data_IF_849282931129
#
_entry.id   IF_849282931129
#
_cell.length_a   1.000
_cell.length_b   1.000
_cell.length_c   1.000
_cell.angle_alpha   90.00
_cell.angle_beta   90.00
_cell.angle_gamma   90.00
#
_symmetry.space_group_name_H-M   'P 1'
#
loop_
_entity.id
_entity.type
_entity.pdbx_description
1 polymer ?
#
# COMPACT_ATOMS: atom_id res chain seq x y z
N UNK A 1 6.24 -16.18 -0.33
CA UNK A 1 7.01 -17.28 -1.40
C UNK A 1 7.51 -16.72 -2.92
N UNK A 2 6.57 -16.53 -3.73
CA UNK A 2 7.28 -16.07 -4.85
C UNK A 2 8.00 -14.80 -4.90
N UNK A 3 7.59 -13.68 -3.92
CA UNK A 3 8.51 -12.28 -3.76
C UNK A 3 10.27 -12.36 -3.43
N UNK A 4 10.01 -13.83 -2.37
CA UNK A 4 11.26 -14.07 -2.15
C UNK A 4 12.28 -14.87 -3.28
N UNK A 5 11.66 -15.81 -3.97
CA UNK A 5 12.38 -16.23 -5.25
C UNK A 5 12.31 -14.82 -6.40
N UNK A 6 12.00 -13.90 -6.45
CA UNK A 6 12.18 -12.71 -7.02
C UNK A 6 13.20 -11.52 -6.64
N UNK A 7 13.60 -12.09 -5.39
CA UNK A 7 13.88 -10.88 -4.93
C UNK A 7 15.81 -11.43 -5.00
N UNK A 8 15.88 -13.03 -4.94
CA UNK A 8 16.88 -14.06 -5.21
C UNK A 8 17.85 -13.77 -6.98
N UNK A 9 16.30 -13.66 -7.75
CA UNK A 9 16.54 -13.66 -8.83
C UNK A 9 17.25 -11.82 -9.69
N UNK A 10 16.97 -10.83 -8.65
CA UNK A 10 17.44 -9.89 -8.79
C UNK A 10 18.19 -9.09 -8.02
N UNK A 11 19.10 -8.08 -7.89
CA UNK A 11 20.15 -7.72 -7.13
C UNK A 11 19.80 -6.02 -7.00
N UNK A 12 19.61 -5.10 -7.97
CA UNK A 12 18.48 -4.26 -7.74
C UNK A 12 17.32 -3.78 -7.43
N UNK A 13 16.47 -4.52 -7.79
CA UNK A 13 15.16 -3.59 -8.18
C UNK A 13 14.55 -4.36 -6.66
N UNK A 14 13.88 -2.92 -6.29
CA UNK A 14 13.50 -3.31 -5.01
C UNK A 14 11.65 -3.96 -5.38
N UNK A 15 11.67 -4.70 -3.99
CA UNK A 15 10.40 -6.25 -4.65
C UNK A 15 9.18 -5.72 -2.99
N UNK A 16 8.20 -5.53 -3.65
CA UNK A 16 6.86 -5.76 -2.53
C UNK A 16 5.66 -6.49 -3.09
N UNK A 17 4.64 -6.41 -2.73
CA UNK A 17 3.05 -6.93 -3.41
C UNK A 17 1.93 -5.25 -2.88
N UNK A 18 1.31 -5.28 -3.83
CA UNK A 18 0.99 -3.54 -4.18
C UNK A 18 -1.03 -4.52 -4.02
N UNK A 19 -1.05 -4.48 -3.20
CA UNK A 19 -1.02 -4.76 -1.03
C UNK A 19 -1.35 -5.88 -1.01
N UNK A 20 -0.64 -6.00 0.17
CA UNK A 20 -1.51 -7.75 0.94
C UNK A 20 -2.40 -7.04 1.77
N UNK A 21 -3.72 -8.25 1.41
CA UNK A 21 -4.61 -7.62 2.48
C UNK A 21 -4.48 -7.82 3.54
N UNK A 22 -4.61 -7.00 5.10
CA UNK A 22 -4.29 -7.81 6.11
C UNK A 22 -4.76 -8.80 6.84
N UNK A 23 -6.15 -8.89 6.22
CA UNK A 23 -7.22 -10.00 6.61
C UNK A 23 -6.83 -11.22 6.49
N UNK A 24 -5.69 -11.90 5.45
CA UNK A 24 -5.13 -13.32 5.06
C UNK A 24 -4.07 -13.54 6.13
N UNK A 25 -4.02 -13.02 7.16
CA UNK A 25 -2.84 -13.25 8.08
C UNK A 25 -2.96 -12.52 9.24
N UNK A 26 -2.46 -13.01 10.64
CA UNK A 26 -1.94 -11.96 11.85
C UNK A 26 -0.64 -10.96 11.48
N UNK A 27 -0.99 -10.11 12.08
CA UNK A 27 0.13 -8.92 11.67
C UNK A 27 1.51 -9.20 12.29
N UNK A 28 1.61 -10.17 13.34
CA UNK A 28 2.46 -10.58 13.67
C UNK A 28 3.76 -11.60 13.03
N UNK A 29 2.67 -12.67 12.36
CA UNK A 29 3.57 -13.29 10.99
C UNK A 29 4.01 -12.65 9.97
N UNK A 30 2.88 -11.65 9.66
CA UNK A 30 3.21 -10.86 8.57
C UNK A 30 4.86 -10.40 8.84
N UNK A 31 5.20 -9.60 10.13
CA UNK A 31 5.84 -8.74 10.20
C UNK A 31 7.15 -9.86 10.07
N UNK A 32 7.17 -10.91 10.92
CA UNK A 32 8.01 -11.99 10.98
C UNK A 32 8.66 -12.59 9.63
N UNK A 33 7.60 -12.64 8.29
CA UNK A 33 7.73 -12.62 6.85
C UNK A 33 8.45 -11.69 6.28
N UNK A 34 7.72 -10.34 6.61
CA UNK A 34 8.70 -9.06 6.15
C UNK A 34 10.34 -8.75 6.51
N UNK A 35 10.36 -9.27 8.02
CA UNK A 35 11.51 -9.24 8.13
C UNK A 35 12.27 -10.13 7.59
N UNK A 36 12.35 -11.63 7.55
CA UNK A 36 13.15 -12.73 6.75
C UNK A 36 13.11 -12.05 4.90
N UNK A 37 12.30 -11.73 4.47
CA UNK A 37 12.56 -10.98 3.11
C UNK A 37 12.85 -9.92 2.96
N UNK A 38 13.34 -9.23 4.33
CA UNK A 38 14.18 -7.98 4.06
C UNK A 38 15.37 -8.29 4.19
N UNK A 39 15.64 -9.71 4.98
CA UNK A 39 17.14 -9.83 4.94
C UNK A 39 17.81 -10.50 3.35
N UNK A 40 16.69 -11.42 2.94
CA UNK A 40 16.95 -12.23 1.74
C UNK A 40 16.82 -11.60 0.77
N UNK A 41 16.33 -10.03 0.68
CA UNK A 41 16.46 -9.18 -0.68
C UNK A 41 18.12 -8.02 -0.11
N UNK A 42 18.15 -8.31 0.89
CA UNK A 42 19.67 -7.48 0.92
C UNK A 42 19.01 -5.91 0.93
N UNK A 43 17.75 -5.60 2.13
CA UNK A 43 17.42 -4.31 2.20
C UNK A 43 16.59 -3.79 1.41
N UNK A 44 15.66 -4.04 -0.08
CA UNK A 44 15.19 -4.30 -0.65
C UNK A 44 13.72 -4.58 -0.91
N UNK A 45 13.13 -4.85 0.39
CA UNK A 45 11.61 -4.71 1.12
C UNK A 45 11.13 -3.73 0.53
N UNK A 46 9.66 -3.34 0.21
CA UNK A 46 8.63 -2.38 0.57
C UNK A 46 7.52 -3.15 1.05
N UNK A 47 6.86 -2.63 2.06
CA UNK A 47 5.68 -3.89 2.88
C UNK A 47 4.95 -3.27 2.19
N UNK A 48 3.59 -3.85 1.48
CA UNK A 48 2.71 -3.41 0.79
C UNK A 48 1.81 -3.99 1.78
N UNK A 49 0.55 -2.77 2.16
CA UNK A 49 -0.34 -3.60 2.95
C UNK A 49 -1.79 -2.87 2.76
N UNK A 50 -3.24 -3.63 2.90
CA UNK A 50 -4.35 -2.90 2.66
C UNK A 50 -5.23 -3.23 3.71
N UNK A 51 -6.39 -2.90 3.53
CA UNK A 51 -7.76 -3.64 4.65
C UNK A 51 -8.17 -4.61 3.93
N UNK A 52 -8.11 -4.90 2.30
CA UNK A 52 -8.78 -6.14 1.60
C UNK A 52 -10.00 -5.43 1.12
N UNK A 53 -10.51 -6.31 -0.06
CA UNK A 53 -11.39 -5.44 -0.16
C UNK A 53 -12.30 -6.31 -1.75
N UNK A 54 -11.21 -7.89 -1.82
CA UNK A 54 -12.35 -8.95 -2.81
C UNK A 54 -12.87 -9.68 -1.84
N UNK A 55 -14.41 -9.84 -2.05
CA UNK A 55 -15.37 -10.59 -1.55
C UNK A 55 -14.88 -11.96 -2.11
N UNK A 56 -15.10 -11.98 -3.30
CA UNK A 56 -15.61 -13.04 -4.34
C UNK A 56 -14.08 -13.85 -3.88
N UNK A 57 -12.92 -13.40 -3.98
CA UNK A 57 -11.74 -14.34 -3.42
C UNK A 57 -12.06 -14.62 -2.12
N UNK A 58 -12.56 -13.71 -0.85
CA UNK A 58 -12.52 -14.16 0.62
C UNK A 58 -13.51 -15.18 0.96
N UNK A 59 -14.21 -15.05 -0.13
CA UNK A 59 -15.79 -16.14 0.14
C UNK A 59 -15.36 -17.19 -0.13
N UNK A 60 -14.47 -17.82 -1.37
CA UNK A 60 -13.72 -18.45 -1.86
C UNK A 60 -12.85 -19.37 -1.35
N UNK A 61 -12.03 -18.63 -0.83
CA UNK A 61 -10.83 -19.32 0.45
C UNK A 61 -11.28 -19.55 2.10
N UNK A 62 -12.92 -19.23 1.92
CA UNK A 62 -13.53 -19.17 3.61
C UNK A 62 -12.78 -18.16 4.57
N UNK A 63 -11.97 -17.09 4.12
CA UNK A 63 -11.53 -16.35 4.91
C UNK A 63 -11.91 -14.90 5.08
N UNK A 64 -12.68 -14.69 6.50
CA UNK A 64 -13.41 -13.95 6.69
C UNK A 64 -13.19 -12.71 6.36
N UNK A 65 -13.75 -11.62 5.33
CA UNK A 65 -13.34 -10.10 4.96
C UNK A 65 -14.25 -9.30 5.97
N UNK A 66 -15.05 -9.72 6.17
CA UNK A 66 -15.62 -8.72 7.72
C UNK A 66 -16.62 -7.21 6.69
N UNK A 67 -17.57 -6.79 7.67
CA UNK A 67 -17.59 -5.56 7.06
C UNK A 67 -16.62 -4.42 6.73
N UNK A 68 -16.80 -3.21 6.33
CA UNK A 68 -16.22 -2.43 5.91
C UNK A 68 -15.65 -1.71 6.98
N UNK A 69 -16.07 -1.55 7.98
CA UNK A 69 -16.00 -0.84 9.54
C UNK A 69 -15.26 -1.70 10.17
N UNK A 70 -15.30 -3.30 9.78
CA UNK A 70 -14.28 -3.98 11.03
C UNK A 70 -12.92 -4.32 10.18
N UNK A 71 -13.21 -4.24 8.51
CA UNK A 71 -11.85 -4.19 7.71
C UNK A 71 -11.01 -3.02 8.04
N UNK A 72 -11.38 -1.69 8.34
CA UNK A 72 -10.95 -0.55 8.32
C UNK A 72 -9.95 -0.64 10.21
N UNK A 73 -10.88 -1.10 10.98
CA UNK A 73 -10.95 -1.38 12.59
C UNK A 73 -9.42 -1.93 12.51
N UNK A 74 -9.84 -3.47 12.18
CA UNK A 74 -8.33 -4.20 11.76
C UNK A 74 -7.47 -3.82 11.49
N UNK A 75 -7.37 -2.93 9.91
CA UNK A 75 -6.21 -2.68 9.83
C UNK A 75 -5.25 -1.74 10.25
N UNK A 76 -6.43 -0.74 10.81
CA UNK A 76 -5.73 0.77 11.72
C UNK A 76 -4.80 0.02 12.83
N UNK A 77 -5.30 -1.45 13.35
CA UNK A 77 -4.79 -2.02 15.17
C UNK A 77 -3.17 -2.51 14.19
N UNK A 78 -3.76 -3.17 12.75
CA UNK A 78 -2.34 -4.00 12.47
C UNK A 78 -1.65 -2.86 11.93
N UNK A 79 -1.41 -1.74 11.54
CA UNK A 79 -0.65 -0.58 11.26
C UNK A 79 0.13 -0.87 12.17
N UNK A 80 -0.54 -0.29 13.30
CA UNK A 80 0.20 -0.17 14.74
C UNK A 80 1.52 -1.38 15.39
N UNK A 81 0.71 -2.68 14.87
CA UNK A 81 0.84 -3.48 15.75
C UNK A 81 2.33 -4.07 14.75
N UNK A 82 1.91 -4.06 13.20
CA UNK A 82 3.12 -4.07 12.13
C UNK A 82 4.59 -3.04 12.63
N UNK A 83 4.46 -2.12 12.46
CA UNK A 83 4.69 -0.57 12.97
C UNK A 83 6.20 -1.34 14.16
N UNK A 84 5.34 -1.00 15.39
CA UNK A 84 6.12 -2.08 16.76
C UNK A 84 7.03 -2.90 16.29
N UNK A 85 6.51 -4.13 16.07
CA UNK A 85 7.02 -5.26 15.78
C UNK A 85 8.34 -5.24 14.67
N UNK A 86 8.14 -4.26 13.78
CA UNK A 86 9.20 -3.60 12.90
C UNK A 86 10.39 -3.31 13.23
N UNK A 87 9.96 -2.48 14.34
CA UNK A 87 10.90 -1.23 14.68
C UNK A 87 11.06 -1.42 16.02
N UNK A 88 10.56 -1.74 16.99
CA UNK A 88 10.80 -1.88 18.53
C UNK A 88 11.47 -3.01 18.78
N UNK A 89 12.39 -3.39 20.05
CA UNK A 89 12.65 -4.61 20.76
C UNK A 89 11.54 -5.05 21.16
N UNK A 90 10.62 -4.54 22.10
CA UNK A 90 9.27 -5.56 22.20
C UNK A 90 8.37 -4.89 21.51
N UNK A 91 6.99 -5.45 21.87
CA UNK A 91 6.16 -4.55 21.49
C UNK A 91 4.57 -5.45 22.19
N UNK A 92 4.33 -4.62 22.81
CA UNK A 92 2.58 -4.69 23.34
C UNK A 92 1.28 -4.20 23.12
N UNK A 93 0.31 -4.56 22.86
CA UNK A 93 -0.78 -3.88 22.05
C UNK A 93 -1.89 -4.93 22.63
N UNK A 94 -2.89 -3.84 23.22
CA UNK A 94 -4.54 -4.40 23.65
C UNK A 94 -5.44 -3.80 22.76
N UNK A 95 -5.59 -4.72 21.70
CA UNK A 95 -7.04 -3.95 20.84
C UNK A 95 -8.21 -4.79 20.56
N UNK A 96 -9.20 -4.42 19.85
CA UNK A 96 -10.34 -5.86 19.57
C UNK A 96 -9.98 -6.71 18.73
N UNK A 97 -8.86 -6.32 18.19
CA UNK A 97 -8.83 -7.28 17.11
C UNK A 97 -7.12 -8.70 17.33
N UNK A 98 -6.48 -7.56 17.74
CA UNK A 98 -5.03 -8.30 18.21
C UNK A 98 -4.41 -7.66 19.28
N UNK A 99 -3.64 -8.94 20.29
CA UNK A 99 -3.11 -9.08 21.63
C UNK A 99 -2.06 -9.23 21.47
N UNK A 100 -1.02 -8.82 22.08
CA UNK A 100 0.36 -8.94 22.16
C UNK A 100 0.93 -8.37 23.45
N UNK A 101 1.40 -9.16 24.11
CA UNK A 101 2.29 -8.93 25.08
C UNK A 101 3.74 -9.31 25.31
N UNK A 102 4.51 -8.25 25.15
CA UNK A 102 6.25 -8.10 25.23
C UNK A 102 6.74 -9.00 23.68
N UNK A 103 5.55 -9.27 22.64
CA UNK A 103 6.14 -9.81 21.91
C UNK A 103 7.29 -9.16 21.16
N UNK A 104 8.50 -10.05 20.50
CA UNK A 104 9.39 -10.09 19.81
C UNK A 104 9.57 -10.75 18.44
N UNK A 105 9.56 -9.65 17.19
CA UNK A 105 9.95 -10.09 15.99
C UNK A 105 11.28 -9.66 16.10
N UNK A 106 12.45 -11.25 15.94
CA UNK A 106 13.90 -11.09 15.62
C UNK A 106 14.07 -12.40 14.81
N UNK A 107 15.79 -12.62 14.09
CA UNK A 107 15.80 -11.04 13.63
C UNK A 107 15.10 -10.39 12.60
N UNK A 108 15.06 -8.83 13.31
CA UNK A 108 14.72 -7.53 12.10
C UNK A 108 15.48 -7.60 11.43
N UNK A 109 14.61 -7.24 9.87
CA UNK A 109 15.35 -6.60 9.05
C UNK A 109 16.54 -5.83 9.02
N UNK A 110 17.69 -5.64 7.21
CA UNK A 110 18.25 -4.77 7.69
C UNK A 110 17.91 -2.88 8.02
N UNK A 111 16.90 -2.72 7.47
CA UNK A 111 16.06 -1.72 7.09
C UNK A 111 15.61 -0.51 8.30
N UNK A 112 16.02 0.42 8.31
CA UNK A 112 16.14 1.24 9.72
C UNK A 112 15.38 2.37 9.33
N UNK A 113 14.23 2.79 10.31
CA UNK A 113 13.83 1.79 11.40
C UNK A 113 12.98 0.61 10.95
N UNK A 114 13.02 0.50 9.84
CA UNK A 114 11.87 -0.58 9.96
C UNK A 114 12.00 -1.04 7.78
N UNK A 115 11.14 -1.95 6.84
CA UNK A 115 11.57 -1.90 5.77
C UNK A 115 9.91 -0.42 5.80
N UNK A 116 9.76 0.02 4.61
CA UNK A 116 9.04 0.99 4.03
C UNK A 116 7.57 0.50 3.99
N UNK A 117 6.63 1.25 4.78
CA UNK A 117 5.75 0.35 4.38
C UNK A 117 4.48 1.30 3.65
N UNK A 118 4.42 0.41 2.34
CA UNK A 118 3.59 1.00 1.54
C UNK A 118 1.96 0.93 2.22
N UNK A 119 1.02 2.10 1.87
CA UNK A 119 -0.55 1.78 2.14
C UNK A 119 -1.45 1.98 0.73
N UNK A 120 -2.39 1.48 0.34
CA UNK A 120 -2.68 1.34 -0.70
C UNK A 120 -4.10 1.49 -0.51
N UNK A 121 -5.02 2.23 -1.53
CA UNK A 121 -6.50 2.77 -1.48
C UNK A 121 -7.02 4.05 -1.89
N UNK A 122 -8.09 4.55 -2.06
CA UNK A 122 -9.06 5.41 -2.36
C UNK A 122 -9.31 6.26 -1.31
N UNK A 123 -9.65 5.85 -0.06
CA UNK A 123 -10.57 6.28 1.07
C UNK A 123 -9.87 7.00 1.71
N UNK A 124 -11.09 8.62 1.36
CA UNK A 124 -10.26 9.63 1.84
C UNK A 124 -10.19 10.00 3.37
N UNK A 125 -11.67 9.43 4.49
CA UNK A 125 -11.80 9.52 5.69
C UNK A 125 -10.84 8.48 6.50
N UNK A 126 -10.31 7.67 6.07
CA UNK A 126 -9.65 6.29 6.97
C UNK A 126 -8.46 5.77 5.90
N UNK A 127 -8.55 5.57 4.73
CA UNK A 127 -7.54 5.10 4.18
C UNK A 127 -5.85 6.11 4.32
N UNK A 128 -6.49 7.52 3.96
CA UNK A 128 -5.88 8.39 3.43
C UNK A 128 -5.21 8.81 5.42
N UNK A 129 -5.52 8.64 5.81
CA UNK A 129 -5.64 9.21 7.58
C UNK A 129 -5.01 7.82 8.16
N UNK A 130 -4.54 6.77 7.34
CA UNK A 130 -3.92 5.39 8.13
C UNK A 130 -2.68 6.01 7.45
N UNK A 131 -2.62 6.55 6.23
CA UNK A 131 -1.57 6.45 5.00
C UNK A 131 -0.62 7.89 6.00
N UNK A 132 -1.42 9.00 6.50
CA UNK A 132 -0.76 10.27 7.39
C UNK A 132 -0.24 9.41 8.41
N UNK A 133 -0.48 8.76 9.21
CA UNK A 133 -0.40 7.93 10.25
C UNK A 133 0.96 7.14 10.56
N UNK A 134 1.07 6.00 9.36
CA UNK A 134 1.65 4.62 9.46
C UNK A 134 2.53 4.75 7.98
N UNK A 135 2.25 5.51 7.10
CA UNK A 135 2.70 5.01 5.73
C UNK A 135 3.94 5.61 5.63
N UNK A 136 4.91 4.97 4.94
CA UNK A 136 5.68 5.99 4.09
C UNK A 136 6.05 6.17 2.68
N UNK A 137 5.01 5.00 1.65
CA UNK A 137 4.47 5.40 0.51
C UNK A 137 2.86 5.29 0.82
N UNK A 138 2.36 5.86 0.16
CA UNK A 138 0.71 6.19 -0.22
C UNK A 138 0.62 5.99 -1.62
N UNK A 139 -0.42 4.86 -2.21
CA UNK A 139 -0.76 4.48 -3.32
C UNK A 139 -2.21 4.48 -3.61
N UNK A 140 -2.40 5.46 -4.51
CA UNK A 140 -3.32 5.79 -5.05
C UNK A 140 -4.01 4.19 -6.50
N UNK A 141 -5.16 3.69 -6.13
CA UNK A 141 -5.37 2.86 -7.29
C UNK A 141 -6.40 3.42 -8.61
N UNK A 142 -6.28 2.58 -9.70
CA UNK A 142 -6.91 3.43 -10.60
C UNK A 142 -8.29 3.37 -10.59
N UNK A 143 -9.10 2.58 -9.74
CA UNK A 143 -10.46 2.78 -9.49
C UNK A 143 -11.19 4.28 -9.60
N UNK A 144 -10.34 5.40 -9.13
CA UNK A 144 -11.03 6.40 -9.45
C UNK A 144 -11.27 6.91 -10.83
N UNK A 145 -12.22 6.65 -11.26
CA UNK A 145 -12.76 7.98 -12.63
C UNK A 145 -12.17 9.28 -12.45
N UNK A 146 -11.41 10.16 -13.41
CA UNK A 146 -11.13 11.64 -13.19
C UNK A 146 -9.43 11.47 -13.36
N UNK A 147 -9.03 10.23 -13.37
CA UNK A 147 -7.34 10.63 -13.89
C UNK A 147 -6.24 11.81 -12.68
N UNK A 148 -5.72 11.97 -13.25
CA UNK A 148 -4.63 13.36 -12.43
C UNK A 148 -5.35 14.33 -11.35
N UNK A 149 -6.50 14.71 -11.63
CA UNK A 149 -7.23 15.43 -10.81
C UNK A 149 -7.51 15.63 -9.83
N UNK A 150 -8.19 13.81 -9.76
CA UNK A 150 -8.87 12.81 -8.45
C UNK A 150 -7.66 12.44 -7.87
N UNK A 151 -6.38 12.19 -8.35
CA UNK A 151 -5.30 12.27 -7.55
C UNK A 151 -4.73 13.02 -7.09
N UNK A 152 -4.05 14.18 -7.42
CA UNK A 152 -3.94 15.81 -6.86
C UNK A 152 -5.08 15.89 -5.79
N UNK A 153 -6.29 15.90 -5.64
CA UNK A 153 -7.45 15.96 -5.07
C UNK A 153 -6.97 15.26 -3.65
N UNK A 154 -6.69 13.77 -4.14
CA UNK A 154 -6.50 12.83 -2.71
C UNK A 154 -5.55 13.11 -2.34
N UNK A 155 -4.21 13.95 -3.05
CA UNK A 155 -2.78 13.72 -2.28
C UNK A 155 -3.46 15.27 -1.58
N UNK A 156 -3.94 16.54 -1.67
CA UNK A 156 -4.41 17.44 -0.71
C UNK A 156 -5.17 17.18 0.39
N UNK A 157 -5.94 15.73 0.21
CA UNK A 157 -6.82 15.19 1.62
C UNK A 157 -5.26 14.71 2.48
N UNK A 158 -4.51 13.94 1.52
CA UNK A 158 -3.62 13.39 2.79
C UNK A 158 -2.99 14.46 3.27
N UNK A 159 -2.24 15.34 2.58
CA UNK A 159 -1.71 16.70 3.07
C UNK A 159 -2.42 17.28 4.20
N UNK A 160 -3.59 17.69 4.60
CA UNK A 160 -4.18 17.89 5.46
C UNK A 160 -4.23 16.73 6.29
N UNK A 161 -4.73 15.68 6.15
CA UNK A 161 -4.56 14.39 7.46
C UNK A 161 -3.04 14.72 8.17
N UNK A 162 -1.85 14.68 7.37
CA UNK A 162 -0.53 14.88 7.88
C UNK A 162 -0.27 16.01 8.98
N UNK A 163 -1.15 17.27 8.53
CA UNK A 163 -1.29 18.87 9.12
C UNK A 163 -1.71 18.11 10.25
N UNK A 164 -2.86 17.59 10.46
CA UNK A 164 -3.73 17.19 11.62
C UNK A 164 -2.97 16.67 12.88
N UNK A 165 -2.03 15.64 12.02
CA UNK A 165 -1.05 14.84 12.70
C UNK A 165 0.22 15.59 13.08
N UNK A 166 0.75 16.91 12.94
CA UNK A 166 1.87 17.43 12.83
C UNK A 166 2.96 16.76 12.41
N UNK A 167 2.46 16.06 11.35
CA UNK A 167 3.78 15.28 10.60
C UNK A 167 3.93 15.92 9.12
N UNK A 168 5.09 16.08 8.71
CA UNK A 168 5.69 16.62 7.21
C UNK A 168 4.84 15.53 6.24
N UNK A 169 4.33 16.12 5.27
CA UNK A 169 3.42 15.12 4.10
C UNK A 169 4.66 15.37 3.07
N UNK A 170 6.02 15.67 2.97
CA UNK A 170 7.29 15.34 2.32
C UNK A 170 7.64 14.01 2.66
N UNK A 171 7.29 13.58 4.33
CA UNK A 171 7.68 12.40 4.45
C UNK A 171 7.14 11.38 3.55
N UNK A 172 5.78 11.50 2.99
CA UNK A 172 4.84 10.41 2.11
C UNK A 172 5.59 9.96 0.63
N UNK A 173 6.13 9.51 -0.16
CA UNK A 173 6.19 8.85 -1.26
C UNK A 173 4.99 8.66 -1.76
N UNK A 174 4.30 9.72 -2.65
CA UNK A 174 2.97 9.11 -3.89
C UNK A 174 3.65 8.56 -5.08
N UNK A 175 2.11 7.83 -4.88
CA UNK A 175 2.45 6.50 -6.24
C UNK A 175 1.11 6.60 -6.73
N UNK A 176 0.62 6.00 -8.02
CA UNK A 176 -0.34 5.96 -8.32
C UNK A 176 -0.44 4.42 -8.99
N UNK A 177 -1.33 3.61 -9.07
CA UNK A 177 -1.37 2.38 -10.07
C UNK A 177 -2.41 2.62 -11.00
N UNK A 178 -1.73 2.74 -12.23
CA UNK A 178 -2.41 3.27 -13.44
C UNK A 178 -2.52 2.61 -14.50
N UNK A 179 -3.57 1.82 -15.14
CA UNK A 179 -3.34 1.30 -16.24
C UNK A 179 -3.13 2.23 -17.52
N UNK A 180 -1.80 2.27 -18.22
CA UNK A 180 -1.75 3.05 -19.38
C UNK A 180 -1.55 1.88 -21.14
N UNK A 181 -1.97 2.79 -21.58
CA UNK A 181 -2.42 1.93 -23.29
C UNK A 181 -2.01 3.27 -24.04
N UNK A 182 -0.67 2.60 -25.02
CA UNK A 182 -0.43 3.40 -26.07
C UNK A 182 -0.91 3.20 -27.28
N UNK A 183 -1.17 4.56 -27.90
CA UNK A 183 -2.37 4.27 -29.09
C UNK A 183 -1.87 6.15 -30.15
N UNK A 184 -1.54 5.90 -30.84
CA UNK A 184 -0.58 6.28 -31.96
C UNK A 184 -2.12 7.05 -32.64
N UNK A 185 -3.23 6.62 -32.91
CA UNK A 185 -4.62 6.93 -33.44
C UNK A 185 -5.51 7.40 -32.51
N UNK A 186 -5.67 8.81 -32.94
CA UNK A 186 -6.53 10.33 -31.73
C UNK A 186 -7.86 8.89 -31.43
N UNK A 187 -8.59 8.55 -32.28
CA UNK A 187 -9.70 7.52 -32.48
C UNK A 187 -9.60 6.73 -31.52
N UNK A 188 -8.84 5.95 -31.91
CA UNK A 188 -8.31 4.71 -31.00
C UNK A 188 -8.20 4.98 -29.59
N UNK A 189 -7.66 5.93 -29.33
CA UNK A 189 -7.26 6.74 -27.59
C UNK A 189 -8.78 7.62 -27.71
N UNK A 190 -9.69 7.59 -28.17
CA UNK A 190 -10.64 8.60 -27.86
C UNK A 190 -11.71 7.43 -27.22
N UNK A 191 -11.98 6.13 -28.54
CA UNK A 191 -13.14 5.26 -28.24
C UNK A 191 -12.48 4.46 -27.02
N UNK A 192 -11.37 4.29 -26.45
CA UNK A 192 -10.61 3.41 -25.38
C UNK A 192 -10.76 4.16 -23.76
N UNK A 193 -10.44 5.43 -24.18
CA UNK A 193 -10.91 6.40 -22.74
C UNK A 193 -12.41 6.42 -22.51
N UNK A 194 -13.44 6.67 -23.88
CA UNK A 194 -14.93 6.27 -23.38
C UNK A 194 -15.15 4.72 -22.88
N UNK A 195 -14.65 3.99 -23.39
CA UNK A 195 -15.18 2.42 -22.63
C UNK A 195 -14.47 2.42 -20.88
N UNK A 196 -13.11 2.72 -21.15
CA UNK A 196 -12.17 2.80 -19.62
C UNK A 196 -11.60 4.09 -19.53
N UNK A 197 -12.41 5.26 -18.85
CA UNK A 197 -12.16 6.37 -18.16
C UNK A 197 -11.35 6.81 -17.44
N UNK A 198 -11.14 5.81 -16.38
CA UNK A 198 -9.89 5.11 -15.80
C UNK A 198 -8.49 4.57 -15.89
N UNK A 199 -8.12 4.73 -17.38
CA UNK A 199 -6.52 4.48 -17.66
C UNK A 199 -6.37 5.82 -18.42
N UNK A 200 -4.91 5.57 -18.89
CA UNK A 200 -4.02 6.91 -19.60
C UNK A 200 -3.79 5.87 -20.79
N UNK A 201 -4.55 6.97 -21.78
CA UNK A 201 -4.33 6.39 -23.18
C UNK A 201 -4.07 7.68 -24.20
N UNK A 202 -3.15 7.30 -25.23
CA UNK A 202 -2.44 7.92 -26.15
C UNK A 202 -0.87 7.75 -26.55
N UNK A 203 -1.02 8.86 -27.48
CA UNK A 203 0.60 9.10 -27.48
C UNK A 203 1.38 8.81 -26.68
N UNK A 204 2.51 8.41 -26.90
CA UNK A 204 3.94 8.49 -25.56
C UNK A 204 4.44 9.71 -25.34
N UNK A 205 4.42 10.57 -25.86
CA UNK A 205 4.45 12.05 -25.46
C UNK A 205 3.29 12.47 -25.01
N UNK A 206 2.66 12.52 -24.92
CA UNK A 206 0.84 12.88 -24.46
C UNK A 206 1.19 12.30 -22.92
N UNK A 207 1.13 11.25 -23.12
CA UNK A 207 1.72 9.93 -21.29
C UNK A 207 2.36 10.68 -20.23
N UNK A 208 3.68 10.95 -21.01
CA UNK A 208 4.84 11.69 -20.87
C UNK A 208 4.53 12.80 -19.87
N UNK A 209 4.19 13.62 -21.11
CA UNK A 209 3.59 15.02 -20.14
C UNK A 209 2.44 15.13 -19.34
N UNK A 210 1.54 14.28 -19.24
CA UNK A 210 0.20 13.79 -18.42
C UNK A 210 0.72 13.62 -16.83
N UNK A 211 1.69 12.71 -16.79
CA UNK A 211 2.75 12.46 -15.83
C UNK A 211 3.54 13.57 -15.50
N UNK A 212 4.52 14.43 -16.22
CA UNK A 212 5.00 15.30 -15.79
C UNK A 212 4.39 16.31 -14.97
N UNK A 213 3.10 16.10 -15.00
CA UNK A 213 1.95 17.48 -14.74
C UNK A 213 2.07 17.02 -12.59
#
# INVERSE_FOLDING_TARGET
>A
MTLTALAQATTRLRVGVLVTGIHYRHPAVLANMASTLDIVSGRRLELGIGAGWNEEESGAYGIALGTVKERFDRFEEACEVLTGLLSQETTSFDGSFYRLTEARNEPKGPQRPRPPICIGGNGEKRTLKTCAKYADICNIDFNNPGGVDVFKHKMQVLDKHCEDLGRDPAEIKRTMLIPIRIADDEAVAKAELERRPWILCGKPSYIVDLIGQ
#
